data_IF_991001134763
#
_entry.id   IF_991001134763
#
_cell.length_a   1.000
_cell.length_b   1.000
_cell.length_c   1.000
_cell.angle_alpha   90.00
_cell.angle_beta   90.00
_cell.angle_gamma   90.00
#
_symmetry.space_group_name_H-M   'P 1'
#
loop_
_entity.id
_entity.type
_entity.pdbx_description
1 polymer ?
#
# COMPACT_ATOMS: atom_id res chain seq x y z
N UNK A 1 13.92 23.74 19.03
CA UNK A 1 14.64 23.88 17.73
C UNK A 1 14.59 22.77 16.74
N UNK A 2 15.36 21.36 17.55
CA UNK A 2 15.80 20.32 16.91
C UNK A 2 14.89 19.71 16.52
N UNK A 3 13.72 19.29 17.90
CA UNK A 3 12.75 18.56 17.25
C UNK A 3 11.28 19.30 16.45
N UNK A 4 11.24 20.81 16.53
CA UNK A 4 10.76 21.51 15.27
C UNK A 4 11.33 20.91 13.75
N UNK A 5 12.39 20.91 13.89
CA UNK A 5 12.85 20.68 12.42
C UNK A 5 12.93 19.63 12.24
N UNK A 6 13.03 18.26 12.93
CA UNK A 6 13.23 16.92 12.49
C UNK A 6 11.64 16.85 12.49
N UNK A 7 10.44 16.74 13.03
CA UNK A 7 9.19 17.23 12.74
C UNK A 7 8.54 18.27 11.32
N UNK A 8 9.75 19.16 11.02
CA UNK A 8 9.03 19.18 9.95
C UNK A 8 9.87 18.70 8.26
N UNK A 9 10.53 17.59 8.85
CA UNK A 9 11.33 16.66 7.67
C UNK A 9 12.53 17.47 7.23
N UNK A 10 13.57 18.45 8.29
CA UNK A 10 14.52 18.96 8.10
C UNK A 10 15.73 18.73 8.61
N UNK A 11 16.81 18.35 8.60
CA UNK A 11 17.96 18.61 9.10
C UNK A 11 18.93 19.40 10.15
N UNK A 12 20.20 19.55 10.15
CA UNK A 12 20.73 20.55 10.94
C UNK A 12 21.22 21.56 10.25
N UNK A 13 21.47 21.48 8.48
CA UNK A 13 21.39 22.36 7.81
C UNK A 13 20.00 23.41 7.65
N UNK A 14 19.18 23.02 7.60
CA UNK A 14 18.05 24.02 7.31
C UNK A 14 17.54 24.83 8.85
N UNK A 15 17.90 24.30 10.13
CA UNK A 15 17.99 24.56 11.20
C UNK A 15 19.49 25.77 11.12
N UNK A 16 20.61 25.85 10.97
CA UNK A 16 21.66 26.13 10.23
C UNK A 16 21.31 27.98 9.99
N UNK A 17 20.38 27.03 8.93
CA UNK A 17 20.42 28.44 7.98
C UNK A 17 18.94 29.10 8.34
N UNK A 18 18.01 28.74 9.17
CA UNK A 18 17.01 29.41 9.89
C UNK A 18 17.69 29.89 11.15
N UNK A 19 18.37 29.73 11.65
CA UNK A 19 18.61 30.37 13.10
C UNK A 19 19.31 31.28 12.46
N UNK A 20 20.21 31.54 11.02
CA UNK A 20 20.68 32.94 10.75
C UNK A 20 20.50 33.50 10.43
N UNK A 21 19.51 33.53 9.46
CA UNK A 21 17.71 33.97 8.59
C UNK A 21 17.36 34.74 10.06
N UNK A 22 16.58 34.32 11.10
CA UNK A 22 16.04 34.69 12.10
C UNK A 22 16.95 35.32 13.18
N UNK A 23 17.94 35.61 13.18
CA UNK A 23 18.65 36.18 14.43
C UNK A 23 18.60 35.06 15.58
N UNK A 24 18.66 33.73 15.28
CA UNK A 24 18.67 33.23 16.70
C UNK A 24 20.23 32.35 17.03
N UNK A 25 20.02 32.13 18.38
CA UNK A 25 21.12 31.64 18.69
C UNK A 25 21.73 30.29 17.84
N UNK A 26 23.03 30.64 17.41
CA UNK A 26 24.07 28.74 16.87
C UNK A 26 23.87 27.95 17.57
N UNK A 27 23.58 26.64 16.91
CA UNK A 27 23.87 24.87 17.58
C UNK A 27 24.99 24.98 16.88
N UNK A 28 26.11 23.82 17.41
CA UNK A 28 26.72 22.91 16.28
C UNK A 28 26.09 21.74 16.41
N UNK A 29 27.03 20.91 15.13
CA UNK A 29 26.34 19.91 14.67
C UNK A 29 26.00 18.62 15.39
N UNK A 30 27.22 19.13 16.50
CA UNK A 30 27.64 17.83 17.64
C UNK A 30 26.44 17.96 18.47
N UNK A 31 25.72 19.33 18.68
CA UNK A 31 24.65 19.01 19.64
C UNK A 31 23.56 18.67 19.31
N UNK A 32 23.32 19.38 17.78
CA UNK A 32 22.49 19.09 17.14
C UNK A 32 21.99 17.19 17.09
N UNK A 33 23.14 16.78 16.73
CA UNK A 33 22.83 15.13 17.29
C UNK A 33 23.35 14.81 17.96
N UNK A 34 23.13 15.15 19.22
CA UNK A 34 23.26 15.26 20.32
C UNK A 34 21.82 14.76 20.55
N UNK A 35 20.70 16.28 20.61
CA UNK A 35 19.54 16.15 20.65
C UNK A 35 18.73 15.31 20.37
N UNK A 36 18.96 15.02 18.74
CA UNK A 36 18.06 14.69 17.82
C UNK A 36 18.09 13.24 18.21
N UNK A 37 19.14 12.81 18.64
CA UNK A 37 19.38 11.02 19.66
C UNK A 37 18.13 11.00 20.82
N UNK A 38 18.29 12.01 21.35
CA UNK A 38 17.71 11.97 22.62
C UNK A 38 15.86 12.03 22.06
N UNK A 39 15.84 13.01 20.90
CA UNK A 39 14.39 13.12 20.41
C UNK A 39 14.21 11.88 19.92
N UNK A 40 14.63 11.36 19.25
CA UNK A 40 14.27 10.14 18.48
C UNK A 40 13.85 8.74 19.20
N UNK A 41 14.60 8.84 20.38
CA UNK A 41 14.93 7.61 21.46
C UNK A 41 13.21 8.09 22.43
N UNK A 42 13.21 9.51 22.34
CA UNK A 42 11.70 9.50 23.43
C UNK A 42 10.64 9.23 22.28
N UNK A 43 10.76 9.98 21.02
CA UNK A 43 9.84 9.15 19.58
C UNK A 43 9.55 7.93 19.84
N UNK A 44 10.40 7.00 20.00
CA UNK A 44 10.18 5.49 19.65
C UNK A 44 9.58 5.32 21.15
N UNK A 45 9.95 5.43 22.10
CA UNK A 45 9.20 5.35 23.40
C UNK A 45 7.91 5.87 23.30
N UNK A 46 7.48 6.97 22.99
CA UNK A 46 6.00 7.31 22.78
C UNK A 46 5.49 6.73 21.98
N UNK A 47 5.80 6.28 20.81
CA UNK A 47 5.06 5.76 19.90
C UNK A 47 4.54 4.13 20.46
N UNK A 48 5.95 3.37 20.98
CA UNK A 48 5.72 2.33 21.67
C UNK A 48 4.31 2.57 22.39
N UNK A 49 4.42 3.14 23.39
CA UNK A 49 3.03 3.29 24.24
C UNK A 49 1.71 3.52 23.40
N UNK A 50 1.76 4.58 22.85
CA UNK A 50 0.72 4.89 21.40
C UNK A 50 -0.01 3.34 21.14
N UNK A 51 0.89 2.61 20.68
CA UNK A 51 0.96 1.33 20.03
C UNK A 51 0.22 0.71 20.65
N UNK A 52 0.99 0.27 21.97
CA UNK A 52 0.32 -0.67 22.88
C UNK A 52 -1.26 0.15 23.21
N UNK A 53 -1.48 1.11 23.58
CA UNK A 53 -2.80 1.52 23.42
C UNK A 53 -4.12 1.16 22.56
N UNK A 54 -3.08 1.36 21.32
CA UNK A 54 -3.65 1.11 20.24
C UNK A 54 -4.56 -0.52 20.26
N UNK A 55 -3.62 -0.86 20.61
CA UNK A 55 -3.73 -2.47 20.53
C UNK A 55 -5.09 -2.84 21.28
N UNK A 56 -4.94 -2.14 22.55
CA UNK A 56 -6.09 -2.66 23.57
C UNK A 56 -7.52 -1.94 23.06
N UNK A 57 -7.46 -0.77 22.27
CA UNK A 57 -8.66 -0.11 21.61
C UNK A 57 -8.93 -1.24 20.24
N UNK A 58 -8.03 -1.76 19.96
CA UNK A 58 -8.37 -3.38 19.04
C UNK A 58 -9.27 -4.28 19.60
N UNK A 59 -8.71 -4.78 20.47
CA UNK A 59 -9.60 -5.70 21.07
C UNK A 59 -10.62 -5.32 21.64
N UNK A 60 -11.17 -3.74 22.33
CA UNK A 60 -12.15 -3.41 22.44
C UNK A 60 -13.40 -3.27 21.71
N UNK A 61 -12.61 -3.19 20.07
CA UNK A 61 -13.34 -2.87 19.06
C UNK A 61 -13.95 -4.36 18.55
N UNK A 62 -12.85 -5.24 18.65
CA UNK A 62 -13.18 -6.85 18.05
C UNK A 62 -14.38 -7.51 19.12
N UNK A 63 -13.84 -7.19 20.38
CA UNK A 63 -15.41 -7.45 21.30
C UNK A 63 -16.76 -7.22 20.91
N UNK A 64 -16.75 -6.12 20.37
CA UNK A 64 -18.33 -5.60 19.63
C UNK A 64 -18.48 -6.59 18.17
N UNK A 65 -17.90 -6.72 17.63
CA UNK A 65 -17.92 -8.02 16.74
C UNK A 65 -17.83 -9.11 17.56
N UNK A 66 -17.95 -9.62 18.47
CA UNK A 66 -18.05 -10.90 19.16
C UNK A 66 -16.76 -12.13 18.80
N UNK A 67 -15.60 -11.02 18.76
CA UNK A 67 -14.74 -12.01 18.27
C UNK A 67 -13.87 -11.81 19.50
N UNK A 68 -13.62 -12.66 20.17
CA UNK A 68 -13.04 -12.36 21.44
C UNK A 68 -11.41 -13.45 21.64
N UNK A 69 -10.40 -13.47 22.51
CA UNK A 69 -9.21 -13.57 22.80
C UNK A 69 -9.31 -14.98 22.83
N UNK A 70 -8.49 -15.76 22.31
CA UNK A 70 -8.60 -17.30 23.30
C UNK A 70 -8.34 -17.47 24.32
N UNK A 71 -8.09 -19.23 24.34
CA UNK A 71 -7.64 -19.48 25.94
C UNK A 71 -6.65 -18.82 26.74
N UNK A 72 -5.58 -18.08 25.36
CA UNK A 72 -3.99 -17.72 25.84
C UNK A 72 -3.97 -16.18 25.65
N UNK A 73 -5.31 -15.69 25.67
CA UNK A 73 -5.67 -14.41 25.43
C UNK A 73 -5.32 -13.62 24.45
N UNK A 74 -4.99 -14.23 23.27
CA UNK A 74 -4.51 -13.92 21.82
C UNK A 74 -5.66 -14.38 21.18
N UNK A 75 -5.75 -12.58 20.38
CA UNK A 75 -7.03 -12.52 19.70
C UNK A 75 -6.79 -12.03 18.16
N UNK A 76 -7.57 -13.07 17.38
CA UNK A 76 -7.13 -13.29 15.82
C UNK A 76 -7.69 -11.93 15.40
N UNK A 77 -7.05 -11.56 14.58
CA UNK A 77 -7.07 -10.22 13.99
C UNK A 77 -6.53 -10.14 11.99
N UNK A 78 -7.67 -9.59 11.24
CA UNK A 78 -7.25 -9.35 9.94
C UNK A 78 -6.07 -7.93 9.71
N UNK A 79 -4.94 -8.07 9.19
CA UNK A 79 -4.08 -7.26 9.22
C UNK A 79 -4.07 -6.57 7.58
N UNK A 80 -3.67 -5.17 7.06
CA UNK A 80 -3.10 -4.70 6.16
C UNK A 80 -1.60 -4.37 6.12
N UNK A 81 -1.09 -5.19 5.58
CA UNK A 81 0.13 -4.74 5.52
C UNK A 81 1.26 -4.64 4.29
N UNK A 82 2.25 -3.61 4.43
CA UNK A 82 2.83 -2.85 3.34
C UNK A 82 4.49 -2.75 3.56
N UNK A 83 4.95 -2.31 2.46
CA UNK A 83 6.47 -2.30 2.65
C UNK A 83 6.56 -0.52 1.52
N UNK A 84 7.68 -0.06 2.25
CA UNK A 84 8.04 1.51 2.25
C UNK A 84 9.50 1.44 2.17
N UNK A 85 9.97 2.17 0.93
CA UNK A 85 11.36 2.65 0.84
C UNK A 85 11.88 3.71 1.10
N UNK A 86 12.78 4.45 1.32
CA UNK A 86 13.03 5.54 1.38
C UNK A 86 13.44 5.83 0.28
N UNK A 87 14.23 5.42 -0.97
CA UNK A 87 14.50 5.49 -2.57
C UNK A 87 13.83 4.76 -3.18
N UNK A 88 13.05 5.43 -4.21
CA UNK A 88 12.48 4.35 -5.32
C UNK A 88 13.70 3.34 -5.97
N UNK A 89 13.04 1.41 -5.83
CA UNK A 89 13.91 0.79 -6.83
C UNK A 89 14.64 0.07 -5.11
N UNK A 90 15.05 -0.88 -6.21
CA UNK A 90 16.23 -1.96 -5.64
C UNK A 90 17.04 -1.47 -5.06
N UNK A 91 17.72 -0.20 -5.18
CA UNK A 91 18.60 0.09 -4.09
C UNK A 91 18.58 0.72 -3.09
N UNK A 92 17.48 1.03 -2.23
CA UNK A 92 17.29 1.82 -1.34
C UNK A 92 18.11 1.05 0.09
N UNK A 93 18.98 2.28 0.97
CA UNK A 93 19.16 1.24 2.28
C UNK A 93 18.94 1.11 3.34
N UNK A 94 16.92 1.52 3.03
CA UNK A 94 16.07 1.62 4.51
C UNK A 94 14.80 1.22 3.30
N UNK A 95 14.29 0.37 4.66
CA UNK A 95 12.94 -0.67 4.28
C UNK A 95 12.26 -0.06 5.76
N UNK A 96 11.16 -0.15 4.94
CA UNK A 96 9.69 0.14 6.56
C UNK A 96 8.71 -1.18 6.07
N UNK A 97 8.79 -2.20 6.99
CA UNK A 97 7.43 -2.82 6.91
C UNK A 97 6.64 -2.45 7.85
N UNK A 98 5.41 -2.32 7.64
CA UNK A 98 4.26 -1.63 8.62
C UNK A 98 2.79 -2.79 8.60
N UNK A 99 2.28 -2.94 9.66
CA UNK A 99 1.63 -3.91 10.01
C UNK A 99 0.12 -2.35 10.40
N UNK A 100 -1.31 -2.76 10.08
CA UNK A 100 -2.26 -1.96 10.24
C UNK A 100 -3.82 -2.69 10.25
N UNK A 101 -4.04 -2.74 11.61
CA UNK A 101 -5.87 -3.40 11.61
C UNK A 101 -6.47 -2.85 10.49
N UNK A 102 -7.41 -4.28 10.19
CA UNK A 102 -8.29 -3.65 8.98
C UNK A 102 -9.64 -2.76 9.85
N UNK A 103 -10.41 -3.66 11.07
CA UNK A 103 -11.04 -2.60 11.57
C UNK A 103 -11.28 -1.51 11.55
N UNK A 104 -10.33 -1.36 12.80
CA UNK A 104 -10.28 0.09 13.59
C UNK A 104 -8.58 1.13 12.44
N UNK A 105 -8.09 0.54 11.71
CA UNK A 105 -7.58 1.53 10.86
C UNK A 105 -5.87 1.85 11.92
N UNK A 106 -5.90 1.53 12.88
CA UNK A 106 -4.97 1.91 14.12
C UNK A 106 -3.18 0.97 13.20
N UNK A 107 -2.56 1.63 13.07
CA UNK A 107 -0.71 0.78 13.01
C UNK A 107 -0.79 0.05 14.44
N UNK A 108 -0.35 -1.10 14.06
CA UNK A 108 -0.30 -2.07 15.68
C UNK A 108 1.33 -2.85 15.62
N UNK A 109 1.93 -2.48 14.47
CA UNK A 109 3.36 -2.92 14.05
C UNK A 109 3.95 -2.34 13.56
N UNK A 110 5.32 -2.10 13.75
CA UNK A 110 6.25 -1.58 12.44
C UNK A 110 7.56 -2.21 12.54
N UNK A 111 8.63 -1.95 11.68
CA UNK A 111 10.13 -2.72 11.15
C UNK A 111 10.63 -2.09 10.47
N UNK A 112 11.88 -1.23 10.62
CA UNK A 112 12.43 -0.64 9.96
C UNK A 112 13.59 -1.48 9.89
N UNK A 113 14.01 -1.72 8.46
CA UNK A 113 15.30 -2.13 8.20
C UNK A 113 16.52 -1.13 7.50
N UNK A 114 17.74 -1.48 7.89
CA UNK A 114 18.59 -0.49 7.25
C UNK A 114 20.08 -1.62 6.78
N UNK A 115 20.29 -1.38 5.50
CA UNK A 115 21.65 -1.73 5.53
C UNK A 115 22.93 -1.46 4.98
N UNK A 116 22.76 0.14 5.50
CA UNK A 116 23.82 1.15 5.80
C UNK A 116 23.97 1.86 6.83
N UNK A 117 25.75 2.17 7.38
CA UNK A 117 25.80 2.88 7.90
C UNK A 117 27.01 3.61 7.82
N UNK A 118 26.69 5.01 8.05
CA UNK A 118 27.62 5.98 7.01
C UNK A 118 29.26 6.12 7.91
N UNK A 119 29.22 5.91 9.34
CA UNK A 119 30.55 5.46 9.88
C UNK A 119 31.16 4.23 9.71
N UNK A 120 30.00 3.34 9.35
CA UNK A 120 31.35 1.93 8.65
C UNK A 120 31.70 2.07 7.55
N UNK A 121 30.88 2.41 6.48
CA UNK A 121 31.26 2.86 4.87
C UNK A 121 32.81 3.88 5.10
N UNK A 122 32.52 4.92 5.62
CA UNK A 122 33.92 5.58 5.97
C UNK A 122 35.08 4.97 6.65
N UNK A 123 34.56 4.37 7.40
CA UNK A 123 35.51 3.99 8.48
C UNK A 123 36.74 2.22 7.22
N UNK A 124 35.84 1.43 6.75
CA UNK A 124 36.10 0.85 5.80
C UNK A 124 36.95 1.45 4.33
N UNK A 125 36.05 2.38 4.24
CA UNK A 125 36.73 3.31 3.39
C UNK A 125 38.69 3.52 3.71
N UNK A 126 38.60 4.05 4.97
CA UNK A 126 39.81 5.17 5.51
C UNK A 126 40.81 3.72 5.86
N UNK A 127 40.39 2.28 6.25
CA UNK A 127 41.35 1.27 6.61
C UNK A 127 41.63 0.39 5.54
N UNK A 128 40.63 0.23 4.46
CA UNK A 128 41.04 -0.82 2.97
C UNK A 128 42.25 0.28 2.11
N UNK A 129 42.55 1.23 2.69
CA UNK A 129 43.77 2.24 2.11
C UNK A 129 45.17 1.96 2.76
N UNK A 130 45.07 1.27 3.41
CA UNK A 130 46.04 0.80 4.54
C UNK A 130 45.81 -0.55 4.83
N UNK A 131 47.01 -1.34 4.09
CA UNK A 131 47.32 -3.11 4.40
C UNK A 131 47.63 -3.49 6.04
N UNK A 132 48.67 -2.79 6.47
CA UNK A 132 48.83 -2.83 8.07
C UNK A 132 47.68 -2.67 8.84
N UNK A 133 46.48 -2.97 8.36
CA UNK A 133 45.28 -2.13 9.32
C UNK A 133 44.04 -3.41 9.82
N UNK A 134 43.96 -4.17 9.55
CA UNK A 134 42.68 -5.28 9.36
C UNK A 134 42.13 -5.42 11.07
N UNK A 135 43.38 -5.66 12.30
CA UNK A 135 43.21 -5.60 13.49
C UNK A 135 42.60 -4.52 13.97
N UNK A 136 43.09 -3.54 13.61
CA UNK A 136 42.19 -2.02 14.30
C UNK A 136 40.66 -2.28 13.12
N UNK A 137 40.54 -2.23 12.17
CA UNK A 137 39.24 -2.62 11.43
C UNK A 137 38.23 -3.33 12.63
N UNK A 138 38.72 -4.62 12.66
CA UNK A 138 38.01 -5.66 13.29
C UNK A 138 37.99 -5.33 14.84
N UNK A 139 38.45 -4.34 15.25
CA UNK A 139 38.41 -4.00 17.10
C UNK A 139 37.39 -2.88 16.96
N UNK A 140 37.49 -1.86 15.91
CA UNK A 140 36.54 -0.76 15.68
C UNK A 140 34.95 -1.44 15.30
N UNK A 141 35.01 -2.41 14.36
CA UNK A 141 33.56 -2.92 14.05
C UNK A 141 32.84 -3.74 15.38
N UNK A 142 33.59 -4.08 16.39
CA UNK A 142 33.33 -4.93 17.57
C UNK A 142 33.07 -3.46 18.42
N UNK A 143 33.95 -2.76 18.64
CA UNK A 143 33.23 -1.05 19.44
C UNK A 143 32.20 -0.37 18.98
N UNK A 144 32.19 -0.77 17.43
CA UNK A 144 30.85 0.59 16.78
C UNK A 144 29.46 -0.67 16.50
N UNK A 145 29.35 -1.78 17.24
CA UNK A 145 28.44 -3.11 16.72
C UNK A 145 27.12 -1.86 17.75
N UNK A 146 27.46 -1.41 18.67
CA UNK A 146 26.44 -1.04 20.15
C UNK A 146 25.52 0.37 19.31
N UNK A 147 26.60 0.85 17.62
CA UNK A 147 26.37 2.35 17.33
C UNK A 147 25.63 1.92 16.04
N UNK A 148 26.17 0.97 15.67
CA UNK A 148 25.89 0.25 14.30
C UNK A 148 24.38 0.97 13.57
N UNK A 149 23.97 1.57 12.50
CA UNK A 149 22.91 1.65 12.17
C UNK A 149 22.70 0.46 10.88
N UNK A 150 23.32 -0.50 10.75
CA UNK A 150 23.04 -1.99 10.55
C UNK A 150 22.17 -3.01 10.69
N UNK A 151 21.17 -3.17 10.71
CA UNK A 151 20.37 -4.46 11.46
C UNK A 151 19.57 -4.90 10.52
N UNK A 152 20.07 -5.21 8.30
CA UNK A 152 19.62 -6.01 7.76
C UNK A 152 20.46 -6.40 6.95
N UNK A 153 21.26 -7.04 6.56
CA UNK A 153 22.13 -7.81 5.20
C UNK A 153 21.71 -8.41 4.10
N UNK A 154 20.04 -8.54 3.71
CA UNK A 154 19.64 -8.77 2.58
C UNK A 154 19.79 -7.95 1.88
N UNK A 155 19.11 -8.26 0.69
CA UNK A 155 18.71 -7.45 -0.80
C UNK A 155 17.38 -6.54 -0.20
N UNK A 156 18.11 -4.67 -1.14
CA UNK A 156 16.60 -4.32 -0.98
C UNK A 156 15.08 -4.69 -1.18
N UNK A 157 15.02 -5.78 -2.21
CA UNK A 157 13.60 -6.31 -2.53
C UNK A 157 13.20 -7.28 -1.68
N UNK A 158 14.05 -7.76 -0.52
CA UNK A 158 13.29 -8.81 0.22
C UNK A 158 13.50 -7.98 2.17
N UNK A 159 13.55 -6.78 2.22
CA UNK A 159 13.40 -5.73 2.89
C UNK A 159 11.49 -6.18 3.23
N UNK A 160 10.98 -6.03 2.52
CA UNK A 160 9.55 -6.37 2.66
C UNK A 160 8.87 -7.30 3.56
N UNK A 161 9.53 -8.48 2.31
CA UNK A 161 9.38 -9.64 3.30
C UNK A 161 9.96 -10.07 4.69
N UNK A 162 11.29 -9.60 5.16
CA UNK A 162 11.59 -9.68 5.98
C UNK A 162 11.33 -9.17 7.09
N UNK A 163 10.89 -7.79 6.97
CA UNK A 163 10.11 -7.04 7.84
C UNK A 163 8.95 -7.83 8.24
N UNK A 164 7.82 -8.32 7.39
CA UNK A 164 6.78 -9.03 7.67
C UNK A 164 7.14 -10.50 8.54
N UNK A 165 7.92 -10.89 8.39
CA UNK A 165 8.63 -12.08 9.07
C UNK A 165 9.30 -11.79 10.73
N UNK A 166 9.74 -10.57 10.60
CA UNK A 166 9.99 -10.10 12.02
C UNK A 166 8.63 -10.10 12.64
N UNK A 167 8.12 -9.10 11.75
CA UNK A 167 6.58 -8.47 12.56
C UNK A 167 5.99 -9.83 13.11
N UNK A 168 5.43 -10.60 12.36
CA UNK A 168 4.76 -11.56 12.77
C UNK A 168 5.06 -12.58 13.80
N UNK A 169 6.49 -12.90 13.72
CA UNK A 169 7.28 -13.52 14.99
C UNK A 169 7.00 -12.96 16.54
N UNK A 170 7.17 -12.04 16.47
CA UNK A 170 6.84 -10.84 18.12
C UNK A 170 5.01 -10.42 17.85
N UNK A 171 4.37 -10.78 17.06
CA UNK A 171 2.91 -10.41 17.07
C UNK A 171 2.09 -11.29 18.42
N UNK A 172 2.43 -12.69 18.50
CA UNK A 172 2.13 -13.24 20.04
C UNK A 172 2.19 -12.28 21.39
N UNK A 173 3.51 -11.56 21.33
CA UNK A 173 3.98 -10.92 22.51
C UNK A 173 2.96 -9.92 22.69
N UNK A 174 2.41 -9.42 21.91
CA UNK A 174 1.58 -8.53 21.78
C UNK A 174 0.13 -8.89 22.01
N UNK A 175 -0.16 -10.12 21.87
CA UNK A 175 -1.14 -10.78 21.86
C UNK A 175 -2.48 -10.58 20.91
N UNK A 176 -1.65 -10.72 19.87
CA UNK A 176 -2.38 -10.50 18.62
C UNK A 176 -1.97 -11.23 17.62
N UNK A 177 -3.15 -12.89 17.07
CA UNK A 177 -2.43 -13.20 15.77
C UNK A 177 -3.25 -12.81 14.47
N UNK A 178 -2.01 -12.24 13.72
CA UNK A 178 -2.72 -12.08 12.11
C UNK A 178 -3.10 -12.95 11.24
N UNK A 179 -4.43 -13.32 11.46
CA UNK A 179 -4.98 -14.11 10.91
C UNK A 179 -5.17 -14.31 9.54
N UNK A 180 -5.36 -13.01 9.07
CA UNK A 180 -5.57 -12.33 7.98
C UNK A 180 -4.67 -11.13 7.10
N UNK A 181 -3.79 -11.89 6.30
CA UNK A 181 -3.35 -10.01 5.33
C UNK A 181 -3.84 -10.08 4.23
N UNK A 182 -4.53 -8.92 4.20
CA UNK A 182 -4.85 -7.96 2.97
C UNK A 182 -3.47 -6.89 2.45
N UNK A 183 -3.31 -7.57 1.38
CA UNK A 183 -1.87 -6.86 0.42
C UNK A 183 -2.71 -6.31 -0.86
N UNK A 184 -1.67 -5.60 -1.49
CA UNK A 184 -1.86 -5.70 -2.99
C UNK A 184 -0.96 -6.60 -3.69
N UNK A 185 -0.81 -6.62 -4.67
CA UNK A 185 0.15 -7.60 -5.44
C UNK A 185 1.80 -7.85 -5.15
N UNK A 186 1.82 -8.73 -4.41
CA UNK A 186 3.24 -9.60 -4.30
C UNK A 186 2.46 -11.16 -3.92
N UNK A 187 3.62 -12.20 -4.40
CA UNK A 187 3.65 -13.77 -3.72
C UNK A 187 4.74 -13.57 -2.64
N UNK A 188 5.48 -12.93 -3.05
CA UNK A 188 6.48 -13.11 -1.89
C UNK A 188 6.76 -12.71 -0.44
N UNK A 189 5.60 -12.11 0.35
CA UNK A 189 5.94 -11.40 1.46
C UNK A 189 4.94 -12.46 1.92
N UNK A 190 3.47 -12.80 1.66
CA UNK A 190 2.41 -13.67 2.12
C UNK A 190 3.31 -14.92 1.59
N UNK A 191 3.94 -14.99 0.98
CA UNK A 191 4.47 -16.58 0.90
C UNK A 191 6.22 -16.98 1.73
N UNK A 192 6.59 -15.63 2.54
CA UNK A 192 7.51 -15.78 3.25
C UNK A 192 6.57 -15.72 4.71
N UNK A 193 5.89 -15.54 4.63
CA UNK A 193 4.68 -15.60 6.15
C UNK A 193 4.58 -17.17 6.06
N UNK A 194 3.64 -17.19 5.30
CA UNK A 194 3.09 -19.05 5.27
C UNK A 194 4.60 -20.19 5.32
N UNK A 195 5.62 -19.80 4.85
CA UNK A 195 6.89 -20.98 5.01
C UNK A 195 7.28 -20.41 6.19
N UNK A 196 6.94 -19.19 7.18
CA UNK A 196 7.33 -19.45 8.85
C UNK A 196 6.34 -19.76 9.58
N UNK A 197 5.24 -20.15 9.10
CA UNK A 197 4.63 -20.48 9.70
C UNK A 197 4.44 -22.38 9.61
N UNK A 198 4.25 -22.72 8.72
CA UNK A 198 4.68 -24.03 8.02
C UNK A 198 5.77 -24.95 8.85
N UNK A 199 6.94 -24.23 8.99
CA UNK A 199 8.12 -24.33 10.12
C UNK A 199 7.66 -24.31 11.70
N UNK A 200 8.34 -23.46 12.23
CA UNK A 200 8.03 -23.51 13.34
C UNK A 200 8.27 -21.72 14.24
N UNK A 201 6.79 -21.25 13.43
CA UNK A 201 6.78 -20.37 13.25
C UNK A 201 5.78 -19.95 14.46
N UNK A 202 5.36 -18.77 14.75
CA UNK A 202 4.81 -18.30 16.00
C UNK A 202 2.90 -18.78 15.92
N UNK A 203 2.34 -19.35 14.88
CA UNK A 203 0.97 -19.66 14.53
C UNK A 203 0.92 -21.20 14.37
N UNK A 204 1.34 -22.17 15.67
CA UNK A 204 1.00 -23.76 15.49
C UNK A 204 -0.58 -23.70 14.65
N UNK A 205 0.03 -24.34 14.11
CA UNK A 205 -1.40 -25.42 13.49
C UNK A 205 -2.80 -24.14 12.81
N UNK A 206 -2.12 -22.72 12.41
CA UNK A 206 -3.19 -21.71 12.14
C UNK A 206 -2.46 -21.12 10.89
N UNK A 207 -3.09 -21.42 9.92
CA UNK A 207 -3.19 -21.06 7.91
C UNK A 207 -3.06 -19.40 8.59
N UNK A 208 -2.50 -18.63 7.89
CA UNK A 208 -2.41 -17.23 7.50
C UNK A 208 -3.44 -17.07 5.93
N UNK A 209 -4.32 -16.14 6.17
CA UNK A 209 -4.99 -16.34 4.47
C UNK A 209 -4.89 -15.03 4.32
N UNK A 210 -4.66 -14.78 2.75
CA UNK A 210 -4.21 -13.60 1.93
C UNK A 210 -5.93 -12.97 1.50
N UNK A 211 -6.18 -11.85 1.79
CA UNK A 211 -7.01 -11.12 1.27
C UNK A 211 -6.54 -10.09 0.07
N UNK A 212 -7.81 -10.02 -0.99
CA UNK A 212 -6.45 -9.01 -1.85
C UNK A 212 -7.39 -7.24 -1.65
N UNK A 213 -6.59 -6.56 -2.12
CA UNK A 213 -7.24 -5.06 -1.95
C UNK A 213 -8.16 -4.94 -3.17
N UNK A 214 -9.41 -4.93 -3.18
CA UNK A 214 -10.06 -4.15 -4.00
C UNK A 214 -9.99 -3.16 -5.44
N UNK A 215 -8.94 -2.15 -4.87
CA UNK A 215 -8.77 -0.95 -5.47
C UNK A 215 -7.34 -1.36 -6.26
N UNK A 216 -6.79 -2.65 -5.91
CA UNK A 216 -5.34 -2.89 -6.67
C UNK A 216 -6.16 -3.85 -7.26
N UNK A 217 -6.61 -4.43 -7.54
CA UNK A 217 -6.92 -6.33 -7.81
C UNK A 217 -7.53 -5.87 -9.12
N UNK A 218 -7.87 -5.00 -9.98
CA UNK A 218 -8.50 -4.28 -11.22
C UNK A 218 -7.09 -3.69 -11.62
N UNK A 219 -6.35 -3.16 -11.24
CA UNK A 219 -4.81 -2.81 -12.11
C UNK A 219 -4.49 -4.09 -12.49
N UNK A 220 -4.48 -5.23 -11.80
CA UNK A 220 -3.95 -6.71 -12.56
C UNK A 220 -4.49 -7.05 -13.93
N UNK A 221 -5.65 -6.87 -14.26
CA UNK A 221 -6.30 -6.73 -15.44
C UNK A 221 -6.07 -6.40 -16.56
N UNK A 222 -5.59 -4.84 -16.03
CA UNK A 222 -5.06 -3.67 -16.43
C UNK A 222 -3.85 -4.47 -17.41
N UNK A 223 -3.06 -4.64 -16.59
CA UNK A 223 -1.16 -4.68 -16.70
C UNK A 223 -1.60 -6.18 -17.52
N UNK A 224 -2.10 -7.18 -16.88
CA UNK A 224 -2.82 -8.47 -17.79
C UNK A 224 -2.62 -8.46 -19.57
N UNK A 225 -3.70 -7.59 -19.35
CA UNK A 225 -4.45 -7.12 -21.28
C UNK A 225 -3.25 -6.43 -22.13
N UNK A 226 -2.50 -5.28 -20.97
CA UNK A 226 -1.77 -5.26 -21.39
C UNK A 226 -0.28 -5.59 -22.15
N UNK A 227 -0.12 -6.01 -21.14
CA UNK A 227 1.17 -7.73 -21.61
C UNK A 227 0.68 -8.06 -22.85
N UNK A 228 -0.27 -9.02 -22.91
CA UNK A 228 -1.48 -9.77 -23.82
C UNK A 228 -1.07 -8.85 -24.71
N UNK A 229 -1.51 -6.98 -24.80
CA UNK A 229 -1.38 -6.95 -26.28
C UNK A 229 0.22 -6.38 -26.51
N UNK A 230 0.80 -6.42 -25.72
CA UNK A 230 2.43 -6.47 -26.15
C UNK A 230 2.73 -7.91 -26.70
N UNK A 231 2.42 -8.20 -25.84
CA UNK A 231 3.27 -9.96 -26.55
C UNK A 231 3.04 -10.22 -28.01
N UNK A 232 1.86 -10.05 -28.80
CA UNK A 232 1.60 -10.65 -30.15
C UNK A 232 1.76 -9.06 -30.84
N UNK A 233 2.87 -9.05 -31.28
CA UNK A 233 3.28 -7.90 -32.61
C UNK A 233 4.09 -8.50 -33.30
N UNK A 234 3.98 -8.17 -34.44
CA UNK A 234 5.02 -8.11 -35.54
C UNK A 234 6.07 -7.14 -35.96
N UNK A 235 7.58 -7.35 -36.11
CA UNK A 235 8.47 -6.55 -36.42
C UNK A 235 8.71 -6.29 -37.81
N UNK A 236 7.65 -5.06 -38.27
CA UNK A 236 7.68 -4.32 -39.58
C UNK A 236 9.38 -3.37 -39.95
N UNK A 237 9.96 -3.58 -40.81
CA UNK A 237 11.06 -2.99 -40.85
C UNK A 237 10.33 -1.54 -41.92
N UNK A 238 10.62 -0.05 -41.36
CA UNK A 238 10.31 0.78 -42.53
C UNK A 238 10.90 1.34 -43.49
N UNK A 239 12.37 1.40 -42.93
CA UNK A 239 13.83 1.88 -43.54
C UNK A 239 14.92 1.24 -42.98
N UNK A 240 16.03 1.02 -43.80
CA UNK A 240 17.48 0.09 -43.22
C UNK A 240 17.51 0.92 -41.65
N UNK A 241 17.57 -0.32 -40.89
CA UNK A 241 17.54 0.19 -39.19
C UNK A 241 16.45 0.90 -38.67
N UNK A 242 15.52 0.76 -39.15
CA UNK A 242 14.13 1.76 -38.41
C UNK A 242 12.82 0.90 -38.18
N UNK A 243 12.77 -0.09 -37.55
CA UNK A 243 11.86 -1.07 -36.95
C UNK A 243 10.42 -0.49 -36.27
N UNK A 244 9.15 -0.66 -36.92
CA UNK A 244 8.31 -0.55 -35.89
C UNK A 244 7.59 -1.49 -35.54
N UNK A 245 7.00 -1.90 -34.55
CA UNK A 245 6.50 -2.96 -33.89
C UNK A 245 4.67 -2.46 -34.11
N UNK A 246 4.09 -3.45 -34.78
CA UNK A 246 2.56 -3.30 -35.11
C UNK A 246 1.77 -4.44 -34.17
N UNK A 247 1.00 -3.84 -33.27
CA UNK A 247 0.47 -4.84 -32.15
C UNK A 247 -0.59 -5.49 -33.21
N UNK A 248 -0.90 -6.66 -33.12
CA UNK A 248 -1.54 -7.49 -33.36
C UNK A 248 -3.44 -7.22 -33.51
N UNK A 249 -3.61 -6.90 -31.96
CA UNK A 249 -4.78 -6.45 -31.18
C UNK A 249 -5.19 -5.30 -31.14
N UNK A 250 -4.05 -4.24 -31.13
CA UNK A 250 -4.48 -3.02 -30.66
C UNK A 250 -4.77 -1.91 -31.75
N UNK A 251 -5.42 -2.21 -32.73
CA UNK A 251 -6.36 -1.48 -33.64
C UNK A 251 -7.56 -0.63 -33.04
N UNK A 252 -8.09 0.32 -34.02
CA UNK A 252 -9.72 0.82 -33.72
C UNK A 252 -10.77 -0.58 -33.88
N UNK A 253 -11.55 -0.34 -32.90
CA UNK A 253 -12.19 -1.43 -32.56
C UNK A 253 -12.00 -2.55 -31.90
N UNK A 254 -10.61 -2.46 -31.59
CA UNK A 254 -9.99 -3.66 -30.74
C UNK A 254 -9.47 -3.35 -29.13
N UNK A 255 -8.46 -3.84 -28.85
CA UNK A 255 -8.20 -3.80 -27.45
C UNK A 255 -6.90 -2.32 -27.10
N UNK A 256 -7.40 -1.50 -27.44
CA UNK A 256 -6.95 0.18 -27.12
C UNK A 256 -6.67 0.32 -25.95
N UNK A 257 -5.70 1.18 -25.48
CA UNK A 257 -5.55 1.54 -24.17
C UNK A 257 -6.71 2.45 -23.80
N UNK A 258 -7.70 2.70 -23.94
CA UNK A 258 -8.96 3.13 -24.07
C UNK A 258 -9.94 1.99 -23.64
N UNK A 259 -9.63 0.87 -24.34
CA UNK A 259 -10.72 -0.02 -23.90
C UNK A 259 -10.34 -0.85 -23.18
N UNK A 260 -9.18 -1.18 -22.93
CA UNK A 260 -8.38 -1.68 -21.25
C UNK A 260 -8.89 -0.93 -19.99
N UNK A 261 -8.68 0.25 -20.34
CA UNK A 261 -8.90 1.06 -19.15
C UNK A 261 -10.31 1.34 -18.92
N UNK A 262 -11.23 1.17 -20.09
CA UNK A 262 -12.67 0.73 -19.19
C UNK A 262 -13.18 -0.48 -19.40
N UNK A 263 -12.73 -1.31 -19.52
CA UNK A 263 -12.47 -2.93 -18.95
C UNK A 263 -12.55 -3.18 -17.60
N UNK A 264 -10.94 -2.69 -17.29
CA UNK A 264 -10.60 -2.31 -16.00
C UNK A 264 -11.14 -1.51 -14.57
N UNK A 265 -11.89 -0.67 -15.49
CA UNK A 265 -13.05 0.12 -14.79
C UNK A 265 -14.16 -0.88 -14.58
N UNK A 266 -14.58 -0.92 -15.49
CA UNK A 266 -16.48 -2.13 -15.02
C UNK A 266 -15.57 -3.17 -14.49
N UNK A 267 -14.53 -4.12 -14.42
CA UNK A 267 -14.09 -4.65 -13.65
C UNK A 267 -14.14 -4.25 -12.30
N UNK A 268 -13.14 -3.16 -12.04
CA UNK A 268 -13.60 -2.78 -10.34
C UNK A 268 -14.89 -2.32 -10.14
N UNK A 269 -15.78 -1.79 -10.88
CA UNK A 269 -17.19 -1.65 -10.59
C UNK A 269 -18.06 -2.67 -10.18
N UNK A 270 -17.87 -3.90 -11.26
CA UNK A 270 -18.56 -5.31 -10.79
C UNK A 270 -17.82 -5.64 -9.43
N UNK A 271 -16.86 -5.38 -9.32
CA UNK A 271 -15.97 -6.27 -8.14
C UNK A 271 -16.36 -5.25 -6.35
N UNK A 272 -16.88 -3.77 -6.64
CA UNK A 272 -17.52 -3.32 -5.34
C UNK A 272 -18.92 -3.50 -5.07
N UNK A 273 -19.61 -3.50 -6.59
CA UNK A 273 -21.07 -3.58 -6.27
C UNK A 273 -21.62 -4.81 -5.55
N UNK A 274 -20.66 -6.24 -5.78
CA UNK A 274 -20.92 -7.29 -5.81
C UNK A 274 -20.22 -7.82 -4.02
N UNK A 275 -19.74 -6.89 -3.81
CA UNK A 275 -19.09 -6.93 -2.13
C UNK A 275 -20.01 -7.71 -1.26
N UNK A 276 -19.84 -8.77 -0.94
CA UNK A 276 -20.96 -9.48 0.07
C UNK A 276 -22.16 -10.30 -0.12
N UNK A 277 -22.39 -10.36 -1.76
CA UNK A 277 -23.02 -11.23 -2.43
C UNK A 277 -22.57 -12.57 -2.77
N UNK A 278 -21.20 -12.90 -2.21
CA UNK A 278 -20.76 -14.36 -2.57
C UNK A 278 -19.64 -14.18 -3.84
N UNK A 279 -19.54 -15.57 -3.72
CA UNK A 279 -17.97 -15.82 -5.23
C UNK A 279 -18.83 -16.04 -6.31
N UNK A 280 -19.77 -16.59 -6.76
CA UNK A 280 -20.22 -16.82 -8.11
C UNK A 280 -21.13 -15.26 -8.55
N UNK A 281 -22.03 -14.76 -7.43
CA UNK A 281 -22.56 -13.47 -8.38
C UNK A 281 -21.74 -12.47 -8.23
N UNK A 282 -20.16 -12.62 -7.56
CA UNK A 282 -18.98 -11.09 -7.84
C UNK A 282 -18.71 -11.99 -9.57
N UNK A 283 -18.03 -13.14 -9.60
CA UNK A 283 -17.33 -13.48 -11.03
C UNK A 283 -18.73 -13.55 -11.63
N UNK A 284 -19.78 -13.72 -11.81
CA UNK A 284 -20.88 -13.60 -12.66
C UNK A 284 -21.23 -12.12 -12.77
N UNK A 285 -21.13 -11.06 -12.27
CA UNK A 285 -21.04 -10.04 -12.68
C UNK A 285 -20.29 -9.33 -13.47
N UNK A 286 -18.67 -9.63 -13.04
CA UNK A 286 -17.36 -9.24 -13.78
C UNK A 286 -17.62 -9.68 -14.98
N UNK A 287 -18.19 -10.94 -15.44
CA UNK A 287 -17.94 -12.03 -16.75
C UNK A 287 -19.20 -11.56 -17.47
N UNK A 288 -20.37 -10.64 -16.81
CA UNK A 288 -21.19 -10.27 -17.66
C UNK A 288 -20.89 -8.84 -18.28
N UNK A 289 -19.63 -8.22 -17.81
CA UNK A 289 -19.39 -6.64 -18.33
C UNK A 289 -18.19 -7.23 -19.38
N UNK A 290 -17.03 -8.26 -19.55
CA UNK A 290 -16.62 -9.00 -20.12
C UNK A 290 -17.40 -9.19 -21.80
N UNK A 291 -18.28 -10.18 -21.44
CA UNK A 291 -19.13 -10.36 -22.82
C UNK A 291 -20.40 -9.85 -23.53
N UNK A 292 -20.19 -9.09 -22.36
CA UNK A 292 -21.28 -7.43 -23.55
C UNK A 292 -20.58 -6.77 -23.99
N UNK A 293 -18.95 -6.57 -23.66
CA UNK A 293 -18.33 -5.76 -24.57
C UNK A 293 -17.45 -6.27 -25.47
N UNK A 294 -17.96 -7.67 -25.77
CA UNK A 294 -16.99 -8.59 -26.89
C UNK A 294 -18.34 -9.31 -28.05
N UNK A 295 -19.58 -8.70 -27.75
CA UNK A 295 -20.49 -9.30 -27.94
C UNK A 295 -20.99 -8.38 -29.22
N UNK A 296 -21.58 -9.57 -30.47
CA UNK A 296 -21.79 -8.51 -32.01
C UNK A 296 -23.31 -9.04 -32.03
N UNK A 297 -23.98 -8.61 -32.50
CA UNK A 297 -25.82 -8.75 -33.39
C UNK A 297 -25.33 -10.05 -33.66
N UNK A 298 -24.60 -10.26 -34.40
CA UNK A 298 -24.60 -11.81 -35.16
C UNK A 298 -24.23 -12.86 -33.90
N UNK A 299 -23.29 -12.52 -33.03
CA UNK A 299 -23.32 -13.21 -31.87
C UNK A 299 -23.58 -12.71 -30.50
N UNK A 300 -24.82 -12.55 -30.09
CA UNK A 300 -25.16 -12.18 -28.70
C UNK A 300 -24.85 -12.59 -27.95
N UNK A 301 -24.04 -11.94 -26.76
CA UNK A 301 -23.55 -12.77 -25.24
C UNK A 301 -24.08 -11.98 -24.17
N UNK A 302 -25.41 -12.13 -24.16
CA UNK A 302 -26.15 -10.92 -22.98
C UNK A 302 -26.37 -12.35 -21.80
N UNK A 303 -26.18 -13.65 -21.55
CA UNK A 303 -26.83 -14.53 -20.76
C UNK A 303 -26.48 -14.05 -19.14
N UNK A 304 -25.12 -13.51 -18.79
CA UNK A 304 -25.09 -12.83 -17.49
C UNK A 304 -25.32 -11.52 -17.32
N UNK A 305 -25.70 -10.91 -18.22
CA UNK A 305 -26.58 -9.50 -17.57
C UNK A 305 -27.59 -9.88 -17.27
N UNK A 306 -27.61 -8.66 -16.04
CA UNK A 306 -28.86 -8.45 -15.43
C UNK A 306 -30.66 -8.32 -16.53
N UNK A 307 -31.25 -9.19 -16.04
CA UNK A 307 -32.45 -9.08 -16.75
C UNK A 307 -33.65 -7.85 -16.36
N UNK A 308 -34.55 -7.51 -17.32
CA UNK A 308 -35.56 -6.79 -16.97
C UNK A 308 -35.47 -5.10 -17.51
N UNK A 309 -36.47 -4.02 -17.61
CA UNK A 309 -36.51 -3.02 -17.54
C UNK A 309 -35.56 -2.35 -16.92
N UNK A 310 -35.23 -3.00 -15.56
CA UNK A 310 -33.77 -1.99 -14.81
C UNK A 310 -32.27 -2.51 -15.48
N UNK A 311 -32.24 -2.96 -16.29
CA UNK A 311 -30.79 -3.94 -16.69
C UNK A 311 -30.31 -2.80 -17.05
N UNK A 312 -28.71 -2.86 -17.19
CA UNK A 312 -27.76 -1.47 -17.65
C UNK A 312 -27.33 -2.25 -19.02
N UNK A 313 -28.03 -3.46 -19.60
CA UNK A 313 -27.37 -4.29 -20.78
C UNK A 313 -28.64 -3.77 -21.48
N UNK A 314 -28.74 -2.79 -22.88
CA UNK A 314 -29.34 -2.50 -23.57
C UNK A 314 -29.98 -3.87 -24.28
N UNK A 315 -29.96 -4.94 -24.73
CA UNK A 315 -30.13 -6.35 -25.40
C UNK A 315 -31.33 -6.50 -24.28
N UNK A 316 -30.92 -6.51 -22.88
CA UNK A 316 -31.73 -7.56 -21.98
C UNK A 316 -33.19 -6.38 -21.46
N UNK A 317 -32.86 -5.06 -21.81
CA UNK A 317 -33.40 -4.05 -21.39
C UNK A 317 -35.06 -4.34 -22.63
N UNK A 318 -34.45 -4.98 -23.97
CA UNK A 318 -35.20 -4.63 -25.25
C UNK A 318 -36.12 -6.33 -25.19
N UNK A 319 -35.37 -7.27 -24.82
CA UNK A 319 -36.04 -8.22 -24.39
C UNK A 319 -36.84 -8.49 -23.49
N UNK A 320 -37.20 -7.39 -22.14
CA UNK A 320 -37.76 -7.06 -21.32
C UNK A 320 -39.32 -6.50 -21.59
N UNK A 321 -38.82 -5.75 -22.89
CA UNK A 321 -39.99 -4.99 -23.21
C UNK A 321 -40.61 -4.80 -24.89
N UNK A 322 -40.26 -7.11 -24.99
CA UNK A 322 -40.66 -7.18 -26.14
C UNK A 322 -40.12 -6.02 -27.76
N UNK A 323 -39.23 -5.73 -27.47
CA UNK A 323 -38.25 -5.06 -28.51
C UNK A 323 -37.15 -5.44 -28.99
N UNK A 324 -37.31 -5.41 -30.07
CA UNK A 324 -35.60 -5.64 -31.31
C UNK A 324 -34.56 -4.82 -30.36
N UNK A 325 -33.31 -5.49 -29.79
CA UNK A 325 -32.50 -4.48 -29.46
C UNK A 325 -31.64 -3.80 -30.47
N UNK A 326 -30.82 -2.23 -29.76
CA UNK A 326 -30.28 -1.55 -30.66
C UNK A 326 -28.81 -2.44 -30.90
N UNK A 327 -28.50 -2.01 -31.69
CA UNK A 327 -27.29 -2.47 -32.99
C UNK A 327 -26.03 -2.44 -31.53
N UNK A 328 -24.94 -3.18 -31.55
CA UNK A 328 -23.48 -3.46 -30.64
C UNK A 328 -23.11 -2.12 -31.51
N UNK A 329 -23.24 -1.50 -31.96
CA UNK A 329 -22.07 -0.63 -33.28
C UNK A 329 -22.62 0.53 -32.54
N UNK A 330 -23.80 1.05 -31.56
CA UNK A 330 -24.03 2.20 -30.67
C UNK A 330 -23.31 2.12 -29.35
N UNK A 331 -22.92 1.33 -29.45
CA UNK A 331 -22.14 0.70 -28.03
C UNK A 331 -20.66 2.04 -27.88
N UNK A 332 -20.66 2.49 -26.38
CA UNK A 332 -19.77 3.08 -26.18
C UNK A 332 -17.93 2.64 -25.99
N UNK A 333 -18.06 1.21 -25.54
CA UNK A 333 -16.76 0.31 -25.30
C UNK A 333 -17.48 -1.03 -26.07
N UNK A 334 -17.10 -1.33 -26.94
CA UNK A 334 -17.31 -2.48 -27.69
C UNK A 334 -15.79 -3.12 -27.96
N UNK A 335 -15.34 -4.38 -28.40
CA UNK A 335 -13.98 -4.34 -28.93
C UNK A 335 -14.50 -5.97 -29.55
N UNK A 336 -13.89 -6.22 -31.03
CA UNK A 336 -13.47 -7.04 -31.86
C UNK A 336 -12.52 -7.51 -31.52
N UNK A 337 -12.18 -8.80 -32.05
CA UNK A 337 -10.82 -9.85 -31.62
C UNK A 337 -10.94 -11.07 -32.92
N UNK A 338 -10.29 -11.42 -33.33
CA UNK A 338 -9.77 -13.08 -34.06
C UNK A 338 -10.48 -14.06 -32.57
N UNK A 339 -11.22 -15.22 -33.33
CA UNK A 339 -11.42 -15.84 -32.09
C UNK A 339 -10.35 -16.31 -31.15
N UNK A 340 -9.07 -16.94 -31.79
CA UNK A 340 -8.02 -17.15 -30.79
C UNK A 340 -7.24 -16.20 -30.06
N UNK A 341 -7.33 -14.46 -30.52
CA UNK A 341 -7.13 -13.58 -29.30
C UNK A 341 -8.37 -13.08 -28.63
N UNK A 342 -9.39 -13.52 -28.43
CA UNK A 342 -11.19 -13.20 -27.67
C UNK A 342 -10.41 -14.30 -26.66
N UNK A 343 -9.82 -15.33 -26.72
CA UNK A 343 -9.95 -16.53 -26.20
C UNK A 343 -9.07 -16.36 -24.87
N UNK A 344 -7.91 -15.81 -25.69
CA UNK A 344 -6.71 -15.59 -24.64
C UNK A 344 -7.09 -14.48 -23.61
N UNK A 345 -7.74 -13.31 -24.24
CA UNK A 345 -8.62 -12.72 -23.49
C UNK A 345 -9.66 -13.26 -21.99
N UNK A 346 -10.45 -13.89 -22.91
CA UNK A 346 -11.40 -14.63 -22.13
C UNK A 346 -10.57 -15.25 -20.43
N UNK A 347 -9.75 -16.10 -21.10
CA UNK A 347 -8.87 -16.57 -20.35
C UNK A 347 -7.83 -15.88 -18.95
N UNK A 348 -7.22 -14.26 -19.46
CA UNK A 348 -7.15 -14.04 -18.04
C UNK A 348 -8.40 -13.58 -17.65
N UNK A 349 -9.80 -13.53 -17.89
CA UNK A 349 -10.40 -13.19 -16.86
C UNK A 349 -11.52 -14.45 -16.46
N UNK A 350 -11.21 -15.48 -16.65
CA UNK A 350 -11.24 -17.42 -16.04
C UNK A 350 -10.28 -16.78 -15.01
N UNK A 351 -9.13 -16.87 -15.17
CA UNK A 351 -7.90 -16.47 -14.21
C UNK A 351 -8.30 -16.02 -12.94
N UNK A 352 -8.56 -14.56 -13.39
CA UNK A 352 -8.72 -13.41 -12.06
C UNK A 352 -10.22 -13.69 -11.88
N UNK A 353 -10.95 -14.30 -11.77
CA UNK A 353 -12.60 -14.78 -11.43
C UNK A 353 -12.30 -15.88 -11.10
N UNK A 354 -11.46 -17.09 -10.47
CA UNK A 354 -11.88 -17.99 -10.21
C UNK A 354 -11.89 -18.06 -8.99
N UNK A 355 -12.69 -19.26 -8.35
CA UNK A 355 -13.10 -19.31 -6.88
C UNK A 355 -12.04 -18.66 -6.20
N UNK A 356 -10.69 -19.16 -5.91
CA UNK A 356 -10.08 -18.41 -5.63
C UNK A 356 -9.47 -17.18 -4.73
N UNK A 357 -9.52 -17.14 -5.87
CA UNK A 357 -9.30 -15.26 -6.32
C UNK A 357 -10.46 -14.35 -5.91
N UNK A 358 -12.12 -14.63 -6.09
CA UNK A 358 -13.00 -14.75 -5.78
C UNK A 358 -13.47 -13.95 -4.19
N UNK A 359 -12.89 -15.04 -3.79
CA UNK A 359 -13.13 -15.33 -2.31
C UNK A 359 -11.94 -14.47 -1.68
N UNK A 360 -10.99 -13.93 -2.17
CA UNK A 360 -9.61 -13.05 -1.51
C UNK A 360 -10.45 -11.55 -1.47
N UNK A 361 -11.87 -11.82 -2.70
CA UNK A 361 -12.03 -10.19 -2.65
C UNK A 361 -13.78 -9.76 -2.34
N UNK A 362 -14.23 -11.21 -1.82
CA UNK A 362 -15.77 -11.04 -1.45
C UNK A 362 -15.82 -10.19 -0.45
N UNK A 363 -14.86 -9.90 0.61
CA UNK A 363 -14.87 -9.15 1.65
C UNK A 363 -14.44 -7.94 1.53
N UNK A 364 -14.26 -7.23 0.49
CA UNK A 364 -14.07 -5.65 -0.42
C UNK A 364 -13.14 -4.85 0.29
N UNK A 365 -12.15 -6.03 0.91
CA UNK A 365 -10.55 -5.12 1.76
C UNK A 365 -9.83 -4.40 0.68
N UNK A 366 -9.13 -3.23 1.59
CA UNK A 366 -8.34 -2.52 1.11
C UNK A 366 -7.23 -1.79 2.43
N UNK A 367 -6.05 -1.55 1.06
CA UNK A 367 -5.13 -0.96 1.81
C UNK A 367 -4.37 0.61 1.63
N UNK A 368 -5.86 1.72 1.37
CA UNK A 368 -5.38 2.84 1.63
C UNK A 368 -5.10 3.58 2.79
N UNK A 369 -4.99 2.44 3.79
CA UNK A 369 -4.44 3.46 5.02
C UNK A 369 -2.66 2.89 5.32
N UNK A 370 -2.46 2.23 4.45
CA UNK A 370 -0.65 2.51 4.12
C UNK A 370 -0.72 3.35 3.50
N UNK A 371 -1.09 3.80 2.22
CA UNK A 371 -0.58 4.79 1.36
C UNK A 371 -0.45 6.06 2.13
N UNK A 372 -1.82 6.23 3.07
CA UNK A 372 -1.62 7.52 3.71
C UNK A 372 -0.70 7.64 4.88
N UNK A 373 -0.26 6.53 5.21
CA UNK A 373 0.90 6.67 6.34
C UNK A 373 1.97 6.81 6.10
N UNK A 374 2.45 5.96 4.69
CA UNK A 374 3.84 6.20 3.85
C UNK A 374 3.90 7.79 3.69
N UNK A 375 2.70 8.08 3.18
CA UNK A 375 2.66 9.68 2.54
C UNK A 375 3.11 10.31 3.61
N UNK A 376 2.76 9.90 5.03
CA UNK A 376 3.30 11.25 5.89
C UNK A 376 4.72 10.80 6.77
N UNK A 377 4.82 9.11 6.54
CA UNK A 377 6.58 8.94 7.27
C UNK A 377 7.13 9.63 5.95
N UNK A 378 7.08 9.55 5.28
CA UNK A 378 8.08 10.78 3.92
C UNK A 378 8.08 12.21 4.22
N UNK A 379 7.22 12.89 4.66
CA UNK A 379 6.59 13.97 4.97
C UNK A 379 7.66 14.68 5.96
N UNK A 380 7.93 13.38 7.22
CA UNK A 380 8.99 13.35 7.76
C UNK A 380 10.61 13.07 7.25
N UNK A 381 10.40 12.52 7.09
CA UNK A 381 11.84 11.96 5.82
C UNK A 381 11.44 12.51 4.39
N UNK A 382 12.04 13.10 3.90
CA UNK A 382 12.59 13.89 2.60
C UNK A 382 13.25 12.72 2.01
N UNK A 383 12.48 12.18 0.36
CA UNK A 383 12.62 10.79 -0.26
C UNK A 383 14.40 11.36 -1.28
N UNK A 384 14.16 12.87 -1.67
CA UNK A 384 15.22 13.38 -2.31
C UNK A 384 16.64 13.87 -1.34
N UNK A 385 16.88 13.49 -0.25
CA UNK A 385 18.07 13.68 0.82
C UNK A 385 18.46 12.62 1.17
N UNK A 386 19.34 12.70 1.37
CA UNK A 386 20.28 11.34 2.46
C UNK A 386 19.76 10.98 3.33
N UNK A 387 19.32 9.86 4.14
CA UNK A 387 18.69 9.71 5.82
C UNK A 387 19.50 8.46 5.75
N UNK A 388 19.94 8.87 7.20
CA UNK A 388 20.22 8.36 8.58
C UNK A 388 19.06 7.05 9.12
N UNK A 389 19.82 6.12 9.20
CA UNK A 389 18.75 5.24 10.24
C UNK A 389 17.75 6.13 11.13
N UNK A 390 18.22 6.57 11.83
CA UNK A 390 17.91 7.42 12.98
C UNK A 390 17.01 8.21 12.82
N UNK A 391 17.41 8.87 11.55
CA UNK A 391 15.92 9.89 10.99
C UNK A 391 14.85 9.24 10.72
N UNK A 392 15.21 8.13 9.88
CA UNK A 392 13.94 7.13 9.74
C UNK A 392 13.10 6.49 10.48
N UNK A 393 13.97 6.35 11.79
CA UNK A 393 12.90 5.60 13.03
C UNK A 393 12.46 6.61 14.03
N UNK A 394 12.78 7.95 13.83
CA UNK A 394 12.14 9.39 13.60
C UNK A 394 10.73 9.37 13.47
N UNK A 395 10.90 9.52 12.00
CA UNK A 395 10.14 9.61 10.37
C UNK A 395 8.89 8.91 11.14
N UNK A 396 9.10 7.25 11.03
CA UNK A 396 8.49 6.40 11.52
C UNK A 396 7.74 6.27 12.87
N UNK A 397 8.27 6.36 13.35
CA UNK A 397 7.74 6.87 14.75
C UNK A 397 6.83 7.79 15.30
N UNK A 398 7.00 9.01 14.81
CA UNK A 398 6.06 9.70 14.64
C UNK A 398 4.78 10.17 13.83
N UNK A 399 5.27 9.83 12.56
CA UNK A 399 4.08 9.49 11.79
C UNK A 399 2.80 7.89 12.31
N UNK A 400 3.69 7.31 12.61
CA UNK A 400 2.91 5.59 13.46
C UNK A 400 1.69 6.60 14.93
N UNK A 401 3.00 7.87 15.63
CA UNK A 401 1.87 8.49 16.80
C UNK A 401 1.05 9.44 16.47
N UNK A 402 0.97 10.25 15.53
CA UNK A 402 0.56 10.97 14.84
C UNK A 402 -1.02 10.35 13.65
N UNK A 403 -0.81 9.23 13.27
CA UNK A 403 -1.48 9.17 12.71
C UNK A 403 -2.76 7.87 13.55
N UNK A 404 -2.44 7.19 14.82
CA UNK A 404 -2.84 6.70 15.39
C UNK A 404 -4.11 7.25 16.91
N UNK A 405 -2.88 8.30 16.71
CA UNK A 405 -3.09 9.30 18.22
C UNK A 405 -3.70 11.11 18.11
N UNK A 406 -3.57 11.27 16.81
CA UNK A 406 -3.32 12.54 16.61
C UNK A 406 -2.39 13.71 17.00
N UNK A 407 -2.17 14.61 16.33
CA UNK A 407 -0.62 15.15 16.27
C UNK A 407 -0.89 16.47 17.78
N UNK A 408 -1.89 16.57 18.46
CA UNK A 408 -2.24 17.04 19.76
C UNK A 408 -1.62 15.90 20.59
N UNK A 409 -2.08 14.58 20.94
CA UNK A 409 -1.43 13.75 21.71
C UNK A 409 0.07 13.31 21.03
N UNK A 410 0.03 12.93 20.23
CA UNK A 410 1.85 12.37 19.68
C UNK A 410 2.58 13.69 19.91
N UNK A 411 2.39 14.99 19.85
CA UNK A 411 3.52 15.58 19.96
C UNK A 411 4.27 14.91 21.32
N UNK A 412 5.78 16.06 20.61
CA UNK A 412 6.98 15.33 22.33
C UNK A 412 7.15 16.35 23.32
N UNK A 413 6.36 17.51 22.98
CA UNK A 413 6.65 18.71 24.05
C UNK A 413 6.53 18.11 25.64
N UNK A 414 5.57 17.50 25.67
CA UNK A 414 5.05 16.47 27.01
C UNK A 414 6.45 15.46 27.38
N UNK A 415 6.22 14.56 26.66
CA UNK A 415 7.27 13.58 26.77
C UNK A 415 9.17 14.04 27.28
N UNK A 416 9.21 14.99 26.18
CA UNK A 416 9.98 15.76 26.39
C UNK A 416 10.69 16.94 27.68
N UNK A 417 9.14 17.03 29.16
CA UNK A 417 9.45 17.42 29.67
C UNK A 417 9.25 19.27 29.86
N UNK A 418 8.78 20.10 28.53
CA UNK A 418 8.27 21.16 28.38
C UNK A 418 6.76 20.96 28.04
N UNK A 419 6.57 22.31 28.78
CA UNK A 419 4.79 23.22 28.95
C UNK A 419 4.67 23.60 27.02
N UNK A 420 3.56 22.35 26.80
CA UNK A 420 2.93 23.11 25.54
C UNK A 420 2.65 24.69 25.89
N UNK A 421 3.18 25.23 24.50
CA UNK A 421 2.22 26.87 25.16
C UNK A 421 1.42 26.72 24.39
N UNK A 422 -0.17 27.91 24.45
CA UNK A 422 -0.91 27.87 23.93
C UNK A 422 -0.81 28.13 21.98
N UNK A 423 -0.03 28.76 21.95
CA UNK A 423 0.35 28.68 20.24
C UNK A 423 0.57 27.31 19.84
N UNK A 424 1.20 26.77 20.07
CA UNK A 424 1.26 25.13 19.48
C UNK A 424 0.32 24.49 19.63
N UNK A 425 -0.53 24.56 21.06
CA UNK A 425 -1.83 23.73 20.82
C UNK A 425 -2.50 24.20 20.21
N UNK A 426 -3.18 25.23 19.70
CA UNK A 426 -3.67 25.74 18.50
C UNK A 426 -2.97 25.01 17.33
N UNK A 427 -1.98 25.52 17.13
CA UNK A 427 -1.29 25.07 15.80
C UNK A 427 -1.82 22.94 15.27
N UNK A 428 -1.79 22.43 16.61
CA UNK A 428 -1.64 21.46 16.23
C UNK A 428 -3.30 20.48 16.15
N UNK A 429 -3.90 21.35 17.01
CA UNK A 429 -5.59 21.30 16.96
C UNK A 429 -6.18 21.64 15.54
N UNK A 430 -5.39 22.68 14.97
CA UNK A 430 -5.56 23.22 13.31
C UNK A 430 -5.03 22.29 12.57
N UNK A 431 -4.04 21.57 12.83
CA UNK A 431 -3.74 20.24 11.75
C UNK A 431 -4.79 18.92 12.09
N UNK A 432 -5.23 19.01 12.99
CA UNK A 432 -6.16 17.86 13.40
C UNK A 432 -7.36 18.18 12.81
N UNK A 433 -7.85 19.24 12.43
CA UNK A 433 -9.05 19.65 12.16
C UNK A 433 -8.84 19.51 10.63
N UNK A 434 -7.74 20.00 10.11
CA UNK A 434 -7.67 19.82 8.51
C UNK A 434 -7.17 18.16 8.16
N UNK A 435 -7.31 17.40 8.99
CA UNK A 435 -7.08 16.14 8.42
C UNK A 435 -8.47 15.40 8.35
N UNK A 436 -9.14 16.10 9.72
CA UNK A 436 -10.48 15.54 9.74
C UNK A 436 -11.42 16.21 8.53
N UNK A 437 -11.27 17.36 8.07
CA UNK A 437 -11.70 17.98 6.74
C UNK A 437 -11.41 17.23 5.41
N UNK A 438 -10.34 17.00 5.58
CA UNK A 438 -9.89 16.35 3.98
C UNK A 438 -10.70 14.85 4.07
N UNK A 439 -10.50 13.73 5.14
CA UNK A 439 -11.10 12.55 5.60
C UNK A 439 -12.51 12.81 4.84
N UNK A 440 -13.24 14.09 5.24
CA UNK A 440 -14.53 13.65 5.36
C UNK A 440 -14.65 14.57 3.39
N UNK A 441 -14.13 15.26 2.78
CA UNK A 441 -13.97 15.47 1.62
C UNK A 441 -14.07 14.23 0.65
N UNK A 442 -12.85 13.33 0.85
CA UNK A 442 -12.63 12.24 0.32
C UNK A 442 -13.26 11.70 0.27
N UNK A 443 -14.18 11.45 1.56
CA UNK A 443 -15.81 10.86 1.74
C UNK A 443 -16.71 11.39 0.50
N UNK A 444 -17.33 12.54 0.87
CA UNK A 444 -17.93 13.28 -0.32
C UNK A 444 -17.44 12.88 -1.68
N UNK A 445 -16.28 13.21 -1.75
CA UNK A 445 -16.01 13.07 -3.22
C UNK A 445 -16.15 11.63 -4.09
N UNK A 446 -15.76 10.64 -2.97
CA UNK A 446 -16.37 8.90 -3.67
C UNK A 446 -17.96 9.24 -3.47
N UNK A 447 -19.15 9.90 -2.51
CA UNK A 447 -20.04 9.92 -3.00
C UNK A 447 -20.56 10.56 -4.08
N UNK A 448 -19.43 11.61 -4.47
CA UNK A 448 -19.56 12.64 -6.08
C UNK A 448 -19.21 11.61 -7.19
N UNK A 449 -18.30 10.84 -6.75
CA UNK A 449 -17.88 9.51 -7.96
C UNK A 449 -18.83 8.07 -8.32
N UNK A 450 -19.68 8.14 -7.01
CA UNK A 450 -21.21 7.81 -7.08
C UNK A 450 -21.57 8.72 -7.81
N UNK A 451 -21.13 9.69 -8.82
CA UNK A 451 -22.47 10.21 -8.97
C UNK A 451 -23.50 9.17 -10.01
N UNK A 452 -24.74 9.64 -9.61
CA UNK A 452 -25.56 8.36 -10.05
C UNK A 452 -26.86 9.04 -11.40
N UNK A 453 -25.85 10.47 -11.49
CA UNK A 453 -26.10 10.96 -12.76
C UNK A 453 -25.66 10.62 -14.60
N UNK A 454 -25.68 9.58 -14.50
CA UNK A 454 -25.51 8.59 -15.82
C UNK A 454 -26.60 8.33 -15.73
N UNK A 455 -27.92 8.97 -16.51
CA UNK A 455 -28.83 8.31 -17.31
C UNK A 455 -28.74 8.22 -18.83
N UNK A 456 -27.95 6.46 -19.05
CA UNK A 456 -28.20 6.20 -20.27
C UNK A 456 -29.29 6.43 -21.17
N UNK A 457 -29.52 7.60 -21.79
CA UNK A 457 -30.85 8.31 -22.61
C UNK A 457 -31.45 9.37 -22.78
N UNK A 458 -30.55 10.48 -22.44
CA UNK A 458 -30.51 11.94 -22.42
C UNK A 458 -29.91 12.14 -23.78
N UNK A 459 -31.09 12.36 -24.96
CA UNK A 459 -31.27 12.64 -26.27
C UNK A 459 -29.93 12.48 -27.01
#
# INVERSE_FOLDING_TARGET
MVYGEMAAGEGYSALARRNALCTLPYITLETYNKYASIITEKCIESCQKILAESRDIIVQEYAKLKIEPDVNGILDIDVTYDGTWHKRGHHSNIGIGIAIDVVTKLVIDYQVLCKYCHVCAYMESSYSKQTTSLEKYEQYKNEHEHKCYINYSGTAAKMESDAAAIIWQRSLDKKLRYKTIVSDGDSSTYKTIVDLNDGEGPYPGVNVEKQECINHYSKRLKNRLTNLVKSHYVENELKPGMKRKEFAMKKKGMLTDFVIDKLAQYFHKNLREKIGHGVEDMRNSIMASFFHCSSTDEKPQHHLCPTGDKSWCFYQKAAAADLPPPSHTKMKVQFQLEPAYLEEVHNVYKDLTSDEMMQRCVKGRTQNSNESLHQRIWSYSNKAKYQTKRHADFAVSHAVADYNAGYVRSCLDIPLGYRRSAVTQAQLELMEKRMKEKRNQSGKKRKRELDTSYEPGGH
#
